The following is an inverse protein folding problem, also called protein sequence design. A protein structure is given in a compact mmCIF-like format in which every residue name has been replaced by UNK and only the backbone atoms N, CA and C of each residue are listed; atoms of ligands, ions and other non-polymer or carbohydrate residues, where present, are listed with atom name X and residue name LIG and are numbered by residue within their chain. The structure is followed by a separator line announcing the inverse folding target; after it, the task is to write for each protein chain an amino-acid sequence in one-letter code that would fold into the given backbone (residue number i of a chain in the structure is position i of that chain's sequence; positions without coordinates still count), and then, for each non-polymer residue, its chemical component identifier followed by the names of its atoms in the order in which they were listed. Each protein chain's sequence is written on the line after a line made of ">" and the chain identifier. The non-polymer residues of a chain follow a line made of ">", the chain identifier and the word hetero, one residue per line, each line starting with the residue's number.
data_IF_982767957990
#
_entry.id   IF_982767957990
#
_cell.length_a   1.000
_cell.length_b   1.000
_cell.length_c   1.000
_cell.angle_alpha   90.00
_cell.angle_beta   90.00
_cell.angle_gamma   90.00
#
_symmetry.space_group_name_H-M   'P 1'
#
loop_
_entity.id
_entity.type
_entity.pdbx_description
1 polymer ?
#
# COMPACT_ATOMS: atom_id res chain seq x y z
N UNK A 1 -6.12 -3.88 -20.42
CA UNK A 1 -6.42 -3.89 -18.94
C UNK A 1 -5.60 -4.55 -18.07
N UNK A 2 -4.18 -3.81 -18.07
CA UNK A 2 -3.11 -4.51 -17.67
C UNK A 2 -3.01 -4.36 -15.80
N UNK A 3 -2.75 -5.73 -15.20
CA UNK A 3 -3.16 -5.98 -14.15
C UNK A 3 -2.06 -4.94 -12.80
N UNK A 4 -2.39 -4.08 -12.36
CA UNK A 4 -1.44 -3.35 -10.82
C UNK A 4 -1.11 -3.92 -10.48
N UNK A 5 -1.55 -4.89 -9.88
CA UNK A 5 -0.92 -5.52 -8.42
C UNK A 5 0.62 -6.83 -8.79
N UNK A 6 1.15 -6.38 -9.88
CA UNK A 6 2.44 -6.96 -10.06
C UNK A 6 3.65 -6.81 -8.97
N UNK A 7 4.32 -5.48 -8.78
CA UNK A 7 5.38 -5.06 -8.95
C UNK A 7 5.91 -5.48 -7.06
N UNK A 8 4.96 -5.42 -6.12
CA UNK A 8 4.62 -5.64 -4.46
C UNK A 8 5.22 -6.96 -4.21
N UNK A 9 4.81 -7.86 -4.68
CA UNK A 9 4.91 -9.42 -4.94
C UNK A 9 6.89 -9.90 -4.70
N UNK A 10 7.48 -9.15 -5.77
CA UNK A 10 8.16 -9.81 -5.94
C UNK A 10 10.12 -9.28 -5.55
N UNK A 11 9.93 -8.44 -4.73
CA UNK A 11 11.08 -7.95 -3.77
C UNK A 11 11.90 -9.21 -2.52
N UNK A 12 11.53 -10.23 -3.25
CA UNK A 12 12.36 -11.65 -2.97
C UNK A 12 14.05 -11.93 -3.13
N UNK A 13 14.74 -11.25 -2.79
CA UNK A 13 15.68 -11.89 -2.32
C UNK A 13 17.18 -11.85 -3.21
N UNK A 14 17.52 -10.68 -3.48
CA UNK A 14 19.22 -11.02 -4.17
C UNK A 14 19.85 -10.97 -2.63
N UNK A 15 20.04 -12.24 -1.73
CA UNK A 15 21.05 -12.07 -0.70
C UNK A 15 22.17 -12.53 -1.13
N UNK A 16 23.25 -12.02 -1.54
CA UNK A 16 24.84 -12.22 -1.79
C UNK A 16 26.19 -12.36 -0.29
N UNK A 17 25.65 -13.23 0.59
CA UNK A 17 26.44 -13.38 1.09
C UNK A 17 27.89 -12.57 1.66
N UNK A 18 28.19 -12.28 2.92
CA UNK A 18 29.51 -12.03 2.88
C UNK A 18 29.37 -12.22 4.49
N UNK A 19 29.95 -13.10 4.72
CA UNK A 19 30.43 -13.95 6.73
C UNK A 19 31.70 -12.31 7.04
N UNK A 20 30.96 -11.87 7.97
CA UNK A 20 31.72 -11.30 9.13
C UNK A 20 31.15 -10.78 10.41
N UNK A 21 31.63 -12.22 11.33
CA UNK A 21 31.24 -12.35 12.40
C UNK A 21 31.47 -11.05 13.12
N UNK A 22 30.04 -10.42 14.06
CA UNK A 22 29.81 -9.63 14.60
C UNK A 22 29.36 -10.17 15.85
N UNK A 23 29.82 -10.04 16.97
CA UNK A 23 29.24 -10.83 18.23
C UNK A 23 28.28 -10.03 18.87
N UNK A 24 27.25 -11.14 18.91
CA UNK A 24 25.89 -10.94 19.58
C UNK A 24 25.24 -9.94 20.64
N UNK A 25 24.81 -8.44 20.20
CA UNK A 25 24.54 -8.38 21.28
C UNK A 25 22.76 -8.32 20.83
N UNK A 26 22.02 -8.70 22.14
CA UNK A 26 20.87 -9.57 21.73
C UNK A 26 19.72 -8.29 22.22
N UNK A 27 19.35 -7.23 21.04
CA UNK A 27 18.22 -6.98 21.35
C UNK A 27 17.42 -8.04 20.94
N UNK A 28 16.79 -8.53 21.77
CA UNK A 28 15.77 -9.42 21.54
C UNK A 28 14.24 -8.55 21.23
N UNK A 29 14.17 -8.00 19.98
CA UNK A 29 13.22 -7.41 19.06
C UNK A 29 12.48 -8.38 19.36
N UNK A 30 11.34 -8.30 20.46
CA UNK A 30 9.90 -9.37 20.16
C UNK A 30 8.85 -8.49 19.82
N UNK A 31 9.09 -9.61 17.95
CA UNK A 31 8.21 -9.24 16.98
C UNK A 31 6.83 -10.12 17.96
N UNK A 32 6.16 -9.27 18.89
CA UNK A 32 4.78 -10.20 19.24
C UNK A 32 4.17 -10.04 18.34
N UNK A 33 3.15 -10.85 18.05
CA UNK A 33 2.12 -11.19 17.35
C UNK A 33 1.62 -10.24 16.62
N UNK A 34 1.80 -9.36 15.56
CA UNK A 34 1.15 -7.98 15.40
C UNK A 34 -0.33 -8.84 15.45
N UNK A 35 -1.72 -8.09 15.63
CA UNK A 35 -2.58 -7.99 15.83
C UNK A 35 -3.27 -8.23 14.14
N UNK A 36 -3.71 -9.41 13.78
CA UNK A 36 -3.67 -9.60 12.25
C UNK A 36 -5.10 -8.79 12.01
N UNK A 37 -5.28 -7.41 11.72
CA UNK A 37 -6.10 -6.76 10.93
C UNK A 37 -7.01 -7.76 10.27
N UNK A 38 -8.48 -7.79 10.65
CA UNK A 38 -9.30 -8.57 10.55
C UNK A 38 -9.85 -8.26 8.64
N UNK A 39 -9.77 -9.72 7.92
CA UNK A 39 -9.99 -9.05 6.27
C UNK A 39 -11.86 -8.81 6.34
N UNK A 40 -10.87 -8.16 5.28
CA UNK A 40 -12.49 -6.53 5.29
C UNK A 40 -13.42 -7.23 4.50
N UNK A 41 -14.57 -6.59 4.68
CA UNK A 41 -15.93 -6.87 4.37
C UNK A 41 -16.19 -5.79 3.01
N UNK A 42 -16.75 -6.27 2.09
CA UNK A 42 -17.70 -5.26 1.27
C UNK A 42 -17.99 -3.64 1.76
N UNK A 43 -18.95 -3.92 2.54
CA UNK A 43 -19.03 -2.89 3.47
C UNK A 43 -18.05 -1.79 4.45
N UNK A 44 -16.94 -2.11 4.90
CA UNK A 44 -15.61 -1.75 4.94
C UNK A 44 -15.28 -0.79 3.72
N UNK A 45 -15.17 -1.51 2.36
CA UNK A 45 -14.61 -0.92 1.22
C UNK A 45 -15.57 -0.21 1.01
N UNK A 46 -17.02 0.11 0.87
CA UNK A 46 -17.88 0.74 0.36
C UNK A 46 -17.74 2.26 1.52
N UNK A 47 -17.52 2.05 2.83
CA UNK A 47 -17.50 3.20 3.95
C UNK A 47 -15.96 3.76 3.07
N UNK A 48 -15.56 3.56 3.34
CA UNK A 48 -13.60 4.27 2.93
C UNK A 48 -13.77 4.81 1.93
N UNK A 49 -14.84 4.22 0.98
CA UNK A 49 -14.70 4.85 -0.71
C UNK A 49 -15.61 6.24 -0.06
N UNK A 50 -17.10 6.42 0.27
CA UNK A 50 -17.80 7.07 0.93
C UNK A 50 -16.97 8.43 1.53
N UNK A 51 -15.66 7.43 2.76
CA UNK A 51 -15.16 8.80 3.23
C UNK A 51 -14.34 9.60 2.62
N UNK A 52 -13.41 9.25 1.63
CA UNK A 52 -12.72 10.00 0.99
C UNK A 52 -13.55 10.33 -0.10
N UNK A 53 -14.55 10.20 -0.54
CA UNK A 53 -15.09 10.82 -1.60
C UNK A 53 -15.96 12.18 -1.42
N UNK A 54 -16.20 12.60 0.39
CA UNK A 54 -16.74 13.32 0.99
C UNK A 54 -16.10 14.22 1.35
N UNK A 55 -14.67 13.77 1.52
CA UNK A 55 -13.67 14.56 1.70
C UNK A 55 -12.69 15.47 0.61
N UNK A 56 -12.67 16.75 0.48
CA UNK A 56 -11.85 16.99 -0.48
C UNK A 56 -10.51 16.58 -0.59
N UNK A 57 -9.75 16.79 0.50
CA UNK A 57 -8.27 16.75 1.27
C UNK A 57 -8.56 15.41 0.86
N UNK A 58 -9.15 14.13 1.73
CA UNK A 58 -8.84 13.08 1.45
C UNK A 58 -9.07 12.76 0.15
N UNK A 59 -9.77 13.24 -0.90
CA UNK A 59 -9.86 13.00 -2.04
C UNK A 59 -8.69 12.95 -3.14
N UNK A 60 -8.15 14.45 -2.75
CA UNK A 60 -6.94 14.93 -3.44
C UNK A 60 -5.54 13.92 -2.88
N UNK A 61 -5.62 13.63 -1.30
CA UNK A 61 -4.70 12.74 -1.15
C UNK A 61 -4.66 11.46 -2.12
N UNK A 62 -5.45 10.76 -2.26
CA UNK A 62 -6.01 9.64 -2.60
C UNK A 62 -5.44 9.71 -4.03
N UNK A 63 -5.78 10.89 -4.93
CA UNK A 63 -5.12 10.67 -6.39
C UNK A 63 -3.71 11.67 -5.97
N UNK A 64 -2.94 12.14 -5.41
CA UNK A 64 -1.90 12.32 -5.37
C UNK A 64 -1.28 10.72 -5.24
N UNK A 65 -1.28 10.02 -4.08
CA UNK A 65 -1.02 8.38 -3.81
C UNK A 65 -0.99 7.82 -4.96
N UNK A 66 -1.71 7.72 -5.77
CA UNK A 66 -1.82 7.15 -7.64
C UNK A 66 -1.22 7.93 -8.02
N UNK A 67 -0.90 8.87 -8.71
CA UNK A 67 0.17 9.43 -8.90
C UNK A 67 2.03 9.12 -8.46
N UNK A 68 1.74 9.04 -7.09
CA UNK A 68 3.66 8.42 -6.68
C UNK A 68 3.06 6.82 -7.00
N UNK A 69 2.59 6.10 -6.91
CA UNK A 69 2.36 4.90 -7.62
C UNK A 69 3.45 4.70 -8.90
N UNK A 70 3.40 5.51 -9.73
CA UNK A 70 4.07 5.18 -11.47
C UNK A 70 5.27 6.03 -11.18
N UNK A 71 5.70 7.01 -9.85
CA UNK A 71 6.51 7.64 -9.85
C UNK A 71 7.49 6.51 -9.16
N UNK A 72 7.51 5.64 -8.31
CA UNK A 72 7.92 4.96 -7.21
C UNK A 72 8.30 3.61 -8.35
N UNK A 73 7.14 3.16 -9.06
CA UNK A 73 7.72 2.39 -10.25
C UNK A 73 8.78 2.53 -11.47
N UNK A 74 8.70 3.92 -11.68
CA UNK A 74 9.89 4.34 -12.46
C UNK A 74 11.35 4.85 -11.91
N UNK A 75 10.89 4.77 -10.43
CA UNK A 75 12.42 4.95 -9.60
C UNK A 75 12.58 3.46 -9.31
N UNK A 76 11.87 2.60 -9.39
CA UNK A 76 12.13 1.24 -8.62
C UNK A 76 13.13 0.66 -10.46
N UNK A 77 12.68 0.61 -11.31
CA UNK A 77 13.06 0.23 -12.52
C UNK A 77 14.77 0.71 -12.67
N UNK A 78 14.63 1.77 -12.47
CA UNK A 78 16.38 2.88 -12.47
C UNK A 78 16.65 2.47 -11.37
N UNK A 79 16.71 1.77 -9.90
CA UNK A 79 17.49 1.29 -9.13
C UNK A 79 17.84 2.74 -8.55
N UNK A 80 16.86 3.91 -8.42
CA UNK A 80 16.94 4.83 -7.97
C UNK A 80 16.73 5.15 -6.30
N UNK A 81 17.52 4.24 -5.24
CA UNK A 81 17.46 4.35 -3.91
C UNK A 81 16.56 5.80 -3.39
N UNK A 82 17.64 6.78 -3.64
CA UNK A 82 17.40 8.08 -2.99
C UNK A 82 15.88 9.28 -3.51
N UNK A 83 15.65 8.92 -4.37
CA UNK A 83 14.53 8.81 -5.19
C UNK A 83 13.03 7.98 -4.36
N UNK A 84 13.38 6.68 -4.26
CA UNK A 84 12.31 5.89 -3.68
C UNK A 84 12.48 6.06 -2.13
N UNK A 85 13.21 6.19 -1.15
CA UNK A 85 13.06 7.16 -0.39
C UNK A 85 12.22 8.27 -0.10
N UNK A 86 12.74 9.07 -0.73
CA UNK A 86 11.77 10.80 -1.06
C UNK A 86 10.26 10.43 -1.22
N UNK A 87 9.95 9.59 -2.05
CA UNK A 87 8.43 8.80 -2.46
C UNK A 87 7.97 8.31 -1.36
N UNK A 88 8.82 7.58 -0.49
CA UNK A 88 8.06 6.63 0.35
C UNK A 88 7.94 7.53 1.88
N UNK A 89 8.46 8.89 2.31
CA UNK A 89 8.27 9.79 2.80
C UNK A 89 6.92 10.48 2.68
N UNK A 90 6.50 10.78 1.12
CA UNK A 90 5.55 11.43 0.43
C UNK A 90 4.06 10.63 0.66
N UNK A 91 4.56 8.92 0.50
CA UNK A 91 3.24 8.39 0.40
C UNK A 91 2.62 7.93 2.05
N UNK A 92 3.37 8.83 3.10
CA UNK A 92 3.55 8.08 4.78
C UNK A 92 2.46 9.23 4.70
N UNK A 93 3.26 10.99 4.11
CA UNK A 93 2.14 11.89 4.41
C UNK A 93 0.82 11.98 3.67
N UNK A 94 0.60 11.61 2.52
CA UNK A 94 -0.45 11.25 1.72
C UNK A 94 -1.61 10.17 2.82
N UNK A 95 -1.20 9.45 3.04
CA UNK A 95 -2.01 8.15 3.91
C UNK A 95 -2.46 8.30 5.54
N UNK A 96 -1.26 9.49 5.94
CA UNK A 96 -1.70 10.34 7.20
C UNK A 96 -2.97 10.75 7.10
N UNK A 97 -3.29 11.77 5.88
CA UNK A 97 -4.20 12.29 5.84
C UNK A 97 -5.48 11.65 4.87
N UNK A 98 -5.16 10.62 4.87
CA UNK A 98 -6.28 9.58 4.31
C UNK A 98 -7.18 9.02 5.25
N UNK A 99 -6.36 8.73 6.59
CA UNK A 99 -6.64 8.56 7.51
C UNK A 99 -6.75 6.61 8.26
N UNK A 100 -6.57 6.45 9.24
CA UNK A 100 -6.83 5.80 9.94
C UNK A 100 -7.13 4.11 9.62
N UNK A 101 -9.16 4.45 8.82
CA UNK A 101 -10.11 3.76 8.28
C UNK A 101 -9.46 3.21 6.55
N UNK A 102 -8.97 4.28 6.06
CA UNK A 102 -8.01 3.76 4.87
C UNK A 102 -6.85 3.07 5.07
N UNK A 103 -6.06 3.10 5.81
CA UNK A 103 -4.66 2.20 6.30
C UNK A 103 -5.21 0.97 7.00
N UNK A 104 -6.49 0.97 7.57
CA UNK A 104 -6.62 -0.31 7.98
C UNK A 104 -7.57 -1.32 6.82
N UNK A 105 -8.10 -0.53 5.83
CA UNK A 105 -8.57 -1.25 4.75
C UNK A 105 -7.39 -1.68 3.99
N UNK A 106 -6.42 -0.97 3.69
CA UNK A 106 -5.12 -1.58 2.84
C UNK A 106 -4.66 -2.78 3.83
N UNK A 107 -4.25 -2.80 4.43
CA UNK A 107 -3.94 -4.17 5.29
C UNK A 107 -4.74 -4.80 5.46
N UNK A 108 -5.71 -5.01 5.76
CA UNK A 108 -6.98 -6.45 5.36
C UNK A 108 -6.74 -6.77 3.98
N UNK A 109 -6.79 -5.80 3.47
CA UNK A 109 -6.87 -6.26 1.94
C UNK A 109 -5.65 -7.20 1.56
N UNK A 110 -4.36 -6.75 1.89
CA UNK A 110 -3.74 -7.83 2.08
C UNK A 110 -3.93 -9.44 2.24
N UNK A 111 -4.96 -9.78 3.25
CA UNK A 111 -5.77 -10.50 3.68
C UNK A 111 -6.41 -11.36 2.65
N UNK A 112 -6.85 -10.86 1.63
CA UNK A 112 -8.11 -11.15 0.95
C UNK A 112 -7.02 -11.41 -0.86
N UNK A 113 -7.47 -12.81 -0.90
CA UNK A 113 -6.66 -13.90 -2.24
C UNK A 113 -7.51 -12.95 -3.68
N UNK A 114 -6.18 -12.50 -4.06
CA UNK A 114 -6.41 -11.62 -5.35
C UNK A 114 -6.88 -12.11 -6.41
N UNK A 115 -7.07 -13.57 -6.78
CA UNK A 115 -7.73 -14.63 -7.79
C UNK A 115 -9.21 -14.35 -7.23
N UNK A 116 -9.55 -14.35 -6.01
CA UNK A 116 -10.97 -14.34 -5.59
C UNK A 116 -12.15 -13.53 -6.10
N UNK A 117 -13.28 -13.95 -6.25
CA UNK A 117 -14.48 -13.18 -6.72
C UNK A 117 -14.47 -11.84 -5.94
N UNK A 118 -14.29 -11.60 -4.63
CA UNK A 118 -14.21 -11.12 -3.63
C UNK A 118 -13.13 -9.78 -3.20
N UNK A 119 -11.89 -10.18 -4.19
CA UNK A 119 -10.89 -9.21 -4.45
C UNK A 119 -11.58 -8.26 -5.71
N UNK A 120 -11.85 -9.14 -6.79
CA UNK A 120 -12.23 -8.79 -7.80
C UNK A 120 -14.20 -7.26 -7.77
N UNK A 121 -14.93 -7.97 -6.77
CA UNK A 121 -15.66 -6.94 -6.13
C UNK A 121 -15.16 -5.92 -5.74
N UNK A 122 -13.99 -5.74 -4.32
CA UNK A 122 -13.16 -4.74 -4.02
C UNK A 122 -12.75 -3.88 -4.62
N UNK A 123 -12.14 -4.57 -5.68
CA UNK A 123 -11.26 -3.55 -7.02
C UNK A 123 -12.27 -2.74 -7.58
N UNK A 124 -13.38 -3.15 -7.79
CA UNK A 124 -14.41 -2.86 -8.50
C UNK A 124 -15.18 -1.61 -7.98
N UNK A 125 -15.16 -1.67 -6.46
CA UNK A 125 -15.88 -0.57 -5.80
C UNK A 125 -14.68 0.91 -5.99
N UNK A 126 -13.13 -0.04 -5.20
CA UNK A 126 -12.26 0.78 -5.16
C UNK A 126 -11.94 1.64 -6.49
N UNK A 127 -12.13 1.48 -7.22
CA UNK A 127 -11.99 1.83 -8.82
C UNK A 127 -12.53 3.25 -9.47
N UNK A 128 -13.83 3.35 -8.23
CA UNK A 128 -14.65 4.70 -8.05
C UNK A 128 -13.91 5.61 -7.56
N UNK A 129 -12.90 5.53 -6.74
CA UNK A 129 -11.61 6.51 -6.44
C UNK A 129 -10.78 7.20 -7.67
N UNK A 130 -10.86 5.99 -8.29
CA UNK A 130 -9.75 6.06 -9.68
C UNK A 130 -10.16 7.48 -10.39
N UNK A 131 -11.53 7.24 -10.52
CA UNK A 131 -12.57 7.36 -11.74
C UNK A 131 -12.11 8.83 -11.42
N UNK A 132 -12.38 9.35 -9.82
CA UNK A 132 -12.54 10.51 -9.50
C UNK A 132 -11.60 11.47 -9.83
N UNK A 133 -10.23 10.72 -10.23
CA UNK A 133 -9.21 11.40 -9.82
C UNK A 133 -8.75 11.93 -11.50
N UNK A 134 -9.98 11.64 -12.35
CA UNK A 134 -9.55 12.01 -13.35
C UNK A 134 -10.62 13.35 -14.40
N UNK A 135 -10.92 13.65 -13.67
CA UNK A 135 -11.75 14.77 -13.53
C UNK A 135 -11.66 16.31 -13.74
#
# INVERSE_FOLDING_TARGET
>A
MIAIWGPFMKLKLVAAISALAIPALAHAQQSGPQPKVPKPTKADVQNVVRIVTSDKVKMQAHCDLTKLEGQVEAAAEKNDTKTLEALEKQAEALTDKLGPEYFKLMDGLEQVDPDSSEAKEFMAILSELDKSCTK
#
